data_IF_100415391207
#
_entry.id   IF_100415391207
#
_cell.length_a   1.000
_cell.length_b   1.000
_cell.length_c   1.000
_cell.angle_alpha   90.00
_cell.angle_beta   90.00
_cell.angle_gamma   90.00
#
_symmetry.space_group_name_H-M   'P 1'
#
loop_
_entity.id
_entity.type
_entity.pdbx_description
1 polymer ?
#
# COMPACT_ATOMS: atom_id res chain seq x y z
N UNK A 1 -11.18 13.44 -3.26
CA UNK A 1 -10.73 13.44 -2.29
C UNK A 1 -10.80 14.87 -1.29
N UNK A 2 -10.98 14.74 0.10
CA UNK A 2 -10.41 16.20 0.44
C UNK A 2 -8.92 16.73 0.38
N UNK A 3 -8.71 17.36 0.81
CA UNK A 3 -7.07 18.37 0.23
C UNK A 3 -6.44 18.16 1.62
N UNK A 4 -6.58 17.81 2.79
CA UNK A 4 -5.68 17.32 4.00
C UNK A 4 -5.27 16.24 3.58
N UNK A 5 -5.65 15.28 2.80
CA UNK A 5 -5.16 14.05 2.35
C UNK A 5 -4.33 13.88 0.95
N UNK A 6 -5.00 14.73 0.19
CA UNK A 6 -4.46 15.00 -1.16
C UNK A 6 -2.62 15.42 -1.38
N UNK A 7 -1.66 15.10 -1.83
CA UNK A 7 -0.80 15.36 -1.94
C UNK A 7 -0.46 15.93 -3.51
N UNK A 8 0.22 16.86 -3.66
CA UNK A 8 0.09 17.84 -5.04
C UNK A 8 0.05 17.15 -6.24
N UNK A 9 1.29 16.19 -5.67
CA UNK A 9 1.58 15.44 -7.03
C UNK A 9 0.52 14.40 -7.70
N UNK A 10 0.01 13.74 -6.68
CA UNK A 10 -0.87 13.07 -6.95
C UNK A 10 -2.03 13.38 -7.12
N UNK A 11 -2.74 14.50 -6.08
CA UNK A 11 -3.64 15.18 -7.10
C UNK A 11 -3.95 15.92 -8.10
N UNK A 12 -2.81 16.87 -8.77
CA UNK A 12 -2.44 17.12 -10.30
C UNK A 12 -2.73 16.15 -11.12
N UNK A 13 -2.86 14.98 -11.04
CA UNK A 13 -3.14 13.36 -12.01
C UNK A 13 -4.99 13.88 -12.19
N UNK A 14 -5.21 13.59 -11.13
CA UNK A 14 -7.08 13.85 -10.75
C UNK A 14 -7.86 14.95 -11.02
N UNK A 15 -7.13 16.00 -11.37
CA UNK A 15 -7.95 17.16 -11.80
C UNK A 15 -8.61 17.32 -13.09
N UNK A 16 -9.79 17.81 -13.08
CA UNK A 16 -10.60 18.21 -14.51
C UNK A 16 -9.77 18.09 -15.78
N UNK A 17 -8.81 19.48 -15.43
CA UNK A 17 -8.31 20.09 -16.39
C UNK A 17 -7.38 18.70 -17.13
N UNK A 18 -6.49 17.82 -15.98
CA UNK A 18 -5.64 16.82 -16.77
C UNK A 18 -6.82 15.83 -17.35
N UNK A 19 -7.85 15.44 -16.85
CA UNK A 19 -8.89 14.86 -17.39
C UNK A 19 -9.58 14.89 -18.92
N UNK A 20 -9.48 16.14 -19.03
CA UNK A 20 -10.24 16.56 -20.25
C UNK A 20 -8.70 16.78 -21.43
N UNK A 21 -7.26 16.71 -20.75
CA UNK A 21 -6.54 16.67 -21.41
C UNK A 21 -5.61 15.27 -21.87
N UNK A 22 -5.57 14.65 -20.54
CA UNK A 22 -5.70 12.88 -21.73
C UNK A 22 -6.88 12.57 -22.41
N UNK A 23 -8.29 13.37 -22.44
CA UNK A 23 -9.07 13.04 -23.52
C UNK A 23 -8.68 13.80 -25.04
N UNK A 24 -8.09 14.88 -24.78
CA UNK A 24 -8.02 15.71 -26.05
C UNK A 24 -6.91 15.16 -26.72
N UNK A 25 -5.68 14.48 -25.69
CA UNK A 25 -4.57 13.52 -26.49
C UNK A 25 -5.06 12.15 -27.28
N UNK A 26 -6.03 11.66 -26.53
CA UNK A 26 -6.80 10.51 -27.45
C UNK A 26 -7.31 10.94 -28.66
N UNK A 27 -7.84 12.09 -28.24
CA UNK A 27 -8.56 12.56 -29.61
C UNK A 27 -7.56 12.73 -31.13
N UNK A 28 -6.68 13.52 -30.66
CA UNK A 28 -5.67 14.16 -31.75
C UNK A 28 -4.86 12.68 -32.12
N UNK A 29 -4.05 11.75 -31.12
CA UNK A 29 -3.18 11.38 -31.61
C UNK A 29 -4.56 9.93 -32.70
N UNK A 30 -5.74 10.05 -32.44
CA UNK A 30 -6.76 8.99 -33.33
C UNK A 30 -6.69 9.90 -34.72
N UNK A 31 -6.78 11.27 -34.69
CA UNK A 31 -6.45 11.60 -35.90
C UNK A 31 -5.44 11.44 -36.90
N UNK A 32 -4.09 11.05 -35.87
CA UNK A 32 -2.64 11.30 -36.23
C UNK A 32 -2.78 9.81 -37.05
N UNK A 33 -3.06 8.65 -36.25
CA UNK A 33 -3.40 7.65 -36.84
C UNK A 33 -3.76 7.44 -38.09
N UNK A 34 -5.09 7.96 -38.32
CA UNK A 34 -6.25 8.07 -39.72
C UNK A 34 -5.21 9.02 -40.46
N UNK A 35 -4.74 9.53 -40.28
CA UNK A 35 -3.16 10.39 -41.35
C UNK A 35 -2.37 9.50 -41.77
N UNK A 36 -2.03 8.69 -41.04
CA UNK A 36 -0.63 7.52 -41.42
C UNK A 36 -1.60 6.67 -42.32
N UNK A 37 -2.85 6.02 -41.98
CA UNK A 37 -3.69 5.92 -42.58
C UNK A 37 -4.41 6.28 -43.89
N UNK A 38 -3.86 7.46 -44.61
CA UNK A 38 -3.94 8.47 -45.67
C UNK A 38 -5.34 8.85 -45.65
N UNK A 39 -6.49 8.88 -44.54
CA UNK A 39 -7.54 8.84 -44.29
C UNK A 39 -7.88 10.68 -43.78
N UNK A 40 -7.08 11.30 -42.91
CA UNK A 40 -7.18 12.29 -42.97
C UNK A 40 -5.64 13.02 -43.65
N UNK A 41 -6.23 14.05 -43.99
CA UNK A 41 -5.11 15.28 -44.51
C UNK A 41 -4.10 15.68 -43.05
N UNK A 42 -2.89 15.16 -43.87
CA UNK A 42 -1.33 15.26 -42.39
C UNK A 42 -1.94 16.85 -41.98
N UNK A 43 -1.95 18.22 -43.15
CA UNK A 43 -2.37 19.29 -42.63
C UNK A 43 -3.64 19.52 -42.38
N UNK A 44 -4.87 18.97 -42.23
CA UNK A 44 -5.75 19.05 -41.04
C UNK A 44 -5.19 18.53 -39.54
N UNK A 45 -4.58 17.17 -39.20
CA UNK A 45 -3.98 16.80 -38.01
C UNK A 45 -2.84 17.79 -37.82
N UNK A 46 -2.19 18.79 -38.62
CA UNK A 46 -1.24 19.77 -37.69
C UNK A 46 -2.32 20.85 -37.17
N UNK A 47 -3.00 21.10 -37.96
CA UNK A 47 -3.77 22.27 -37.43
C UNK A 47 -4.87 21.93 -35.71
N UNK A 48 -5.02 20.89 -36.12
CA UNK A 48 -6.06 20.11 -35.03
C UNK A 48 -4.56 20.56 -34.20
N UNK A 49 -3.92 19.70 -33.96
CA UNK A 49 -2.80 19.59 -32.84
C UNK A 49 -2.42 21.08 -32.28
N UNK A 50 -2.21 22.34 -33.26
CA UNK A 50 -2.26 23.49 -33.39
C UNK A 50 -2.99 23.74 -32.33
N UNK A 51 -4.22 24.15 -32.77
CA UNK A 51 -5.38 24.91 -32.40
C UNK A 51 -6.11 24.34 -31.28
N UNK A 52 -6.35 22.59 -31.54
CA UNK A 52 -7.00 22.11 -30.54
C UNK A 52 -7.59 22.47 -28.94
N UNK A 53 -8.29 23.29 -27.95
CA UNK A 53 -7.89 23.65 -26.70
C UNK A 53 -9.27 23.47 -26.33
N UNK A 54 -9.34 23.32 -25.20
CA UNK A 54 -11.27 23.38 -24.10
C UNK A 54 -11.04 24.23 -22.84
N UNK A 55 -12.29 24.48 -23.14
CA UNK A 55 -12.51 25.34 -21.63
C UNK A 55 -13.44 24.79 -20.68
N UNK A 56 -13.23 24.26 -19.46
CA UNK A 56 -13.80 23.59 -18.72
C UNK A 56 -15.15 24.05 -18.47
N UNK A 57 -15.45 25.19 -18.45
CA UNK A 57 -16.50 25.85 -17.86
C UNK A 57 -18.01 26.12 -19.40
N UNK A 58 -17.23 25.91 -20.56
CA UNK A 58 -18.00 25.69 -21.55
C UNK A 58 -18.09 24.25 -21.81
N UNK A 59 -17.54 23.45 -21.61
CA UNK A 59 -17.68 22.23 -21.93
C UNK A 59 -18.91 21.83 -20.99
N UNK A 60 -18.89 22.36 -19.43
CA UNK A 60 -20.40 21.90 -18.56
C UNK A 60 -21.53 23.12 -18.98
N UNK A 61 -21.47 24.22 -19.82
CA UNK A 61 -22.49 24.35 -20.19
C UNK A 61 -22.82 24.03 -21.15
N UNK A 62 -22.27 23.86 -22.35
CA UNK A 62 -22.93 22.40 -23.43
C UNK A 62 -23.44 21.09 -22.58
N UNK A 63 -22.70 20.93 -21.79
CA UNK A 63 -23.52 19.31 -21.17
C UNK A 63 -24.63 19.31 -20.72
N UNK A 64 -25.25 21.11 -20.23
CA UNK A 64 -26.19 21.02 -19.26
C UNK A 64 -27.55 20.87 -20.61
N UNK A 65 -27.10 21.56 -21.56
CA UNK A 65 -27.88 21.27 -23.02
C UNK A 65 -28.22 19.38 -22.91
N UNK A 66 -26.55 19.05 -23.54
CA UNK A 66 -26.74 17.46 -23.91
C UNK A 66 -27.22 16.38 -23.26
N UNK A 67 -26.64 16.45 -21.68
CA UNK A 67 -26.78 15.46 -20.93
C UNK A 67 -25.49 14.38 -21.18
N UNK A 68 -24.76 14.98 -21.90
CA UNK A 68 -23.65 14.24 -22.38
C UNK A 68 -22.13 14.61 -22.10
N UNK A 69 -21.13 14.11 -21.43
CA UNK A 69 -20.04 14.78 -21.09
C UNK A 69 -18.77 14.48 -22.10
N UNK A 70 -19.02 13.42 -23.14
CA UNK A 70 -17.98 13.24 -24.49
C UNK A 70 -19.00 14.44 -25.47
N UNK A 71 -19.74 14.09 -25.56
CA UNK A 71 -20.56 15.03 -26.71
C UNK A 71 -20.40 16.33 -26.11
N UNK A 72 -20.47 17.09 -24.89
CA UNK A 72 -20.14 18.28 -24.45
C UNK A 72 -18.45 18.43 -24.59
N UNK A 73 -17.33 17.89 -24.70
CA UNK A 73 -16.21 18.26 -24.86
C UNK A 73 -15.67 18.19 -26.17
N UNK A 74 -16.03 17.50 -26.85
CA UNK A 74 -15.71 17.19 -28.35
C UNK A 74 -16.36 18.05 -29.12
N UNK A 75 -17.71 18.86 -28.59
CA UNK A 75 -18.26 20.34 -29.35
C UNK A 75 -17.48 21.11 -28.23
N UNK A 76 -16.92 21.48 -27.51
CA UNK A 76 -16.64 22.73 -26.85
C UNK A 76 -14.93 22.86 -27.88
N UNK A 77 -14.13 21.54 -27.91
CA UNK A 77 -13.03 21.39 -28.40
C UNK A 77 -13.51 21.95 -29.67
N UNK A 78 -14.77 21.51 -30.48
CA UNK A 78 -15.24 21.98 -32.16
C UNK A 78 -15.06 23.40 -32.23
N UNK A 79 -15.33 24.12 -31.15
CA UNK A 79 -15.60 25.52 -31.56
C UNK A 79 -14.24 26.27 -31.46
N UNK A 80 -12.79 25.80 -30.94
CA UNK A 80 -11.48 26.00 -30.98
C UNK A 80 -10.89 26.20 -32.62
N UNK A 81 -11.74 24.90 -33.13
CA UNK A 81 -10.53 24.33 -34.40
C UNK A 81 -11.82 24.78 -35.40
N UNK A 82 -10.84 25.05 -37.20
CA UNK A 82 -11.62 25.39 -38.06
C UNK A 82 -12.20 24.66 -38.35
N UNK A 83 -12.55 24.19 -40.29
CA UNK A 83 -12.90 23.19 -41.34
C UNK A 83 -12.43 21.79 -40.59
N UNK A 84 -11.71 21.43 -39.99
CA UNK A 84 -10.69 20.52 -39.20
C UNK A 84 -11.48 20.17 -38.32
N UNK A 85 -12.71 20.63 -37.72
CA UNK A 85 -13.36 20.23 -36.65
C UNK A 85 -14.29 18.78 -37.12
N UNK A 86 -14.65 18.56 -38.28
CA UNK A 86 -14.88 17.54 -38.48
C UNK A 86 -14.65 16.22 -38.67
N UNK A 87 -12.59 16.15 -38.12
CA UNK A 87 -12.22 14.64 -37.64
C UNK A 87 -12.44 14.71 -36.35
N UNK A 88 -12.98 15.58 -35.14
CA UNK A 88 -13.33 15.42 -33.64
C UNK A 88 -13.80 14.46 -33.64
N UNK A 89 -13.48 13.06 -32.95
CA UNK A 89 -14.07 12.38 -32.59
C UNK A 89 -14.50 11.12 -33.81
N UNK A 90 -13.46 11.00 -34.89
CA UNK A 90 -13.71 10.74 -36.24
C UNK A 90 -13.91 9.40 -35.92
N UNK A 91 -15.11 8.58 -35.85
CA UNK A 91 -15.45 6.88 -35.56
C UNK A 91 -15.30 6.07 -34.64
N UNK A 92 -15.00 7.23 -33.44
CA UNK A 92 -14.71 6.98 -32.25
C UNK A 92 -16.18 6.52 -31.44
N UNK A 93 -16.13 5.84 -30.28
CA UNK A 93 -17.24 5.72 -29.43
C UNK A 93 -16.55 6.48 -27.88
N UNK A 94 -17.39 6.92 -27.31
CA UNK A 94 -17.14 7.94 -25.69
C UNK A 94 -16.22 7.20 -25.04
N UNK A 95 -16.24 5.68 -24.81
CA UNK A 95 -15.54 4.74 -24.08
C UNK A 95 -14.29 4.42 -24.85
N UNK A 96 -13.91 4.51 -26.42
CA UNK A 96 -12.68 4.60 -26.84
C UNK A 96 -11.91 6.21 -25.96
N UNK A 97 -12.46 6.50 -25.87
CA UNK A 97 -11.06 8.09 -25.35
C UNK A 97 -11.56 7.68 -23.98
N UNK A 98 -12.86 7.81 -23.04
CA UNK A 98 -12.88 7.21 -21.94
C UNK A 98 -11.82 6.40 -20.78
N UNK A 99 -12.40 5.35 -21.52
CA UNK A 99 -11.63 4.24 -20.93
C UNK A 99 -9.68 4.19 -21.11
N UNK A 100 -9.45 4.49 -22.47
CA UNK A 100 -7.86 4.45 -23.38
C UNK A 100 -7.15 5.47 -22.18
N UNK A 101 -8.00 6.85 -21.86
CA UNK A 101 -7.34 8.01 -21.08
C UNK A 101 -7.27 7.89 -19.87
N UNK A 102 -8.26 6.53 -19.53
CA UNK A 102 -8.21 6.49 -18.03
C UNK A 102 -6.83 5.83 -17.99
N UNK A 103 -6.71 4.31 -18.45
CA UNK A 103 -5.44 3.30 -18.61
C UNK A 103 -4.28 4.53 -18.81
N UNK A 104 -4.33 5.73 -19.70
CA UNK A 104 -3.01 6.80 -19.33
C UNK A 104 -2.99 7.21 -18.03
N UNK A 105 -3.94 7.78 -17.18
CA UNK A 105 -4.33 8.54 -15.88
C UNK A 105 -3.44 7.67 -15.11
N UNK A 106 -4.22 6.67 -15.52
CA UNK A 106 -3.83 5.24 -13.79
C UNK A 106 -1.85 4.50 -14.37
N UNK A 107 -1.57 4.85 -15.41
CA UNK A 107 -0.43 4.87 -15.52
C UNK A 107 0.82 5.87 -15.04
N UNK A 108 0.54 6.90 -15.09
CA UNK A 108 0.94 8.40 -14.28
C UNK A 108 1.06 7.89 -13.02
N UNK A 109 0.05 7.64 -12.16
CA UNK A 109 -0.57 7.53 -10.61
C UNK A 109 0.14 6.17 -10.50
N UNK A 110 0.23 5.18 -11.17
CA UNK A 110 0.92 4.08 -11.04
C UNK A 110 2.55 4.79 -10.71
N UNK A 111 3.63 5.45 -11.57
CA UNK A 111 4.52 6.14 -11.60
C UNK A 111 5.01 5.97 -10.12
N UNK A 112 4.18 7.07 -9.93
CA UNK A 112 4.38 8.09 -8.59
C UNK A 112 4.03 6.81 -7.22
N UNK A 113 3.29 6.00 -7.67
CA UNK A 113 3.00 4.74 -6.39
C UNK A 113 3.86 3.84 -6.05
N UNK A 114 4.45 3.60 -7.37
CA UNK A 114 5.64 2.27 -7.38
C UNK A 114 6.92 3.10 -6.54
N UNK A 115 7.00 4.29 -7.42
CA UNK A 115 8.55 5.28 -6.54
C UNK A 115 8.05 5.22 -4.74
N UNK A 116 7.12 5.50 -4.35
CA UNK A 116 6.55 5.68 -3.03
C UNK A 116 6.77 4.82 -2.42
N UNK A 117 5.89 3.25 -2.75
CA UNK A 117 6.41 1.94 -2.16
C UNK A 117 8.04 1.32 -1.87
N UNK A 118 8.41 1.82 -3.14
CA UNK A 118 9.87 1.74 -3.09
C UNK A 118 10.86 2.59 -2.21
N UNK A 119 10.47 3.21 -2.39
CA UNK A 119 11.08 4.48 -0.85
C UNK A 119 10.61 4.23 0.42
N UNK A 120 9.27 3.55 0.84
CA UNK A 120 8.53 2.95 1.73
C UNK A 120 9.61 1.66 2.09
N UNK A 121 9.51 0.78 1.38
CA UNK A 121 10.39 -0.22 1.30
C UNK A 121 12.11 -0.03 1.68
N UNK A 122 13.09 0.89 1.13
CA UNK A 122 13.70 1.40 1.62
C UNK A 122 13.88 1.92 3.14
N UNK A 123 13.02 2.91 3.43
CA UNK A 123 12.96 3.20 5.19
C UNK A 123 12.87 1.84 5.90
N UNK A 124 12.10 0.95 5.64
CA UNK A 124 12.00 -0.18 6.32
C UNK A 124 13.43 -0.94 6.31
N UNK A 125 14.01 -1.29 5.44
CA UNK A 125 15.01 -1.83 5.68
C UNK A 125 16.34 -1.10 5.93
N UNK A 126 15.85 0.26 5.92
CA UNK A 126 17.27 1.41 6.61
C UNK A 126 17.05 0.60 8.63
N UNK A 127 16.02 0.85 9.20
CA UNK A 127 15.48 0.63 10.15
C UNK A 127 15.37 -0.93 10.34
N UNK A 128 15.39 -1.91 9.80
CA UNK A 128 15.63 -3.39 10.15
C UNK A 128 17.24 -3.45 10.56
N UNK A 129 18.04 -2.85 9.52
CA UNK A 129 19.81 -2.99 9.65
C UNK A 129 19.97 -2.06 10.85
N UNK A 130 19.33 -0.99 11.16
CA UNK A 130 19.71 -0.29 12.68
C UNK A 130 19.23 -0.85 13.65
N UNK A 131 18.42 -1.40 14.09
CA UNK A 131 17.81 -2.23 15.08
C UNK A 131 18.07 -3.70 15.05
N UNK A 132 19.08 -4.26 14.17
CA UNK A 132 19.12 -5.86 14.10
C UNK A 132 19.34 -5.85 15.22
N UNK A 133 20.50 -5.58 15.98
CA UNK A 133 20.79 -6.32 17.36
C UNK A 133 20.51 -5.85 18.66
N UNK A 134 18.64 -4.53 18.54
CA UNK A 134 18.35 -4.33 19.57
C UNK A 134 16.93 -5.34 20.20
N UNK A 135 17.40 -5.76 21.28
CA UNK A 135 16.57 -6.78 21.62
C UNK A 135 15.22 -6.37 22.75
N UNK A 136 14.01 -7.09 22.16
CA UNK A 136 12.55 -6.28 23.07
C UNK A 136 12.34 -8.20 22.72
N UNK A 137 11.26 -7.29 23.73
CA UNK A 137 10.49 -8.94 23.84
C UNK A 137 9.42 -9.44 23.05
N UNK A 138 9.33 -10.43 22.39
CA UNK A 138 8.36 -10.82 21.54
C UNK A 138 7.01 -11.30 21.78
N UNK A 139 5.93 -10.55 21.76
CA UNK A 139 4.62 -11.13 22.00
C UNK A 139 3.62 -11.61 21.62
N UNK A 140 2.86 -13.14 21.91
CA UNK A 140 1.97 -13.71 21.49
C UNK A 140 0.96 -13.53 22.20
N UNK A 141 -0.36 -13.02 21.67
CA UNK A 141 -1.68 -13.33 22.26
C UNK A 141 -1.67 -12.16 23.24
N UNK A 142 -0.30 -11.12 22.68
CA UNK A 142 -0.55 -10.18 23.69
C UNK A 142 0.69 -10.45 25.16
N UNK A 143 0.60 -11.26 25.41
CA UNK A 143 1.74 -12.15 26.28
C UNK A 143 3.12 -12.22 25.69
N UNK A 144 3.98 -11.75 27.14
CA UNK A 144 5.48 -12.60 26.71
C UNK A 144 5.66 -14.07 26.61
N UNK A 145 6.22 -14.13 25.39
CA UNK A 145 6.53 -14.99 24.44
C UNK A 145 8.09 -15.60 24.84
N UNK A 146 9.04 -14.80 23.64
CA UNK A 146 10.62 -15.38 23.96
C UNK A 146 10.93 -13.85 23.31
N UNK A 147 12.28 -13.50 23.66
CA UNK A 147 13.30 -12.63 23.33
C UNK A 147 13.26 -12.43 21.66
N UNK A 148 13.28 -11.26 20.64
CA UNK A 148 13.10 -10.79 19.50
C UNK A 148 14.13 -9.88 19.42
N UNK A 149 14.56 -9.08 18.51
CA UNK A 149 14.48 -7.72 18.11
C UNK A 149 14.08 -6.62 17.55
N UNK A 150 13.86 -5.58 17.42
CA UNK A 150 13.22 -4.53 16.76
C UNK A 150 13.57 -4.58 15.37
N UNK A 151 15.04 -5.22 14.51
CA UNK A 151 15.54 -5.04 13.40
C UNK A 151 14.72 -6.21 13.10
N UNK A 152 14.23 -7.03 13.51
CA UNK A 152 13.81 -8.51 12.90
C UNK A 152 12.28 -8.49 12.99
N UNK A 153 11.28 -7.70 13.39
CA UNK A 153 10.03 -6.86 13.02
C UNK A 153 10.15 -5.81 11.91
N UNK A 154 10.99 -5.05 11.85
CA UNK A 154 11.05 -4.24 10.49
C UNK A 154 11.62 -5.44 9.28
N UNK A 155 12.37 -6.50 9.97
CA UNK A 155 12.91 -6.87 8.56
C UNK A 155 11.63 -7.83 7.95
N UNK A 156 10.59 -8.24 8.79
CA UNK A 156 9.75 -8.89 8.35
C UNK A 156 8.14 -7.80 7.49
N UNK A 157 8.68 -6.64 8.13
CA UNK A 157 7.74 -5.85 6.91
C UNK A 157 8.34 -5.26 6.14
N UNK A 158 9.87 -5.17 5.73
CA UNK A 158 10.52 -4.74 4.76
C UNK A 158 10.25 -6.19 3.12
N UNK A 159 10.42 -7.53 3.89
CA UNK A 159 9.47 -8.59 3.07
C UNK A 159 8.18 -8.58 2.62
N UNK A 160 7.50 -8.14 3.37
CA UNK A 160 6.43 -8.21 3.31
C UNK A 160 5.97 -6.72 2.36
N UNK A 161 6.38 -5.81 2.19
CA UNK A 161 6.50 -4.60 1.22
C UNK A 161 7.22 -5.08 -0.14
N UNK A 162 8.05 -5.70 -0.29
CA UNK A 162 8.35 -6.14 -1.51
C UNK A 162 7.80 -7.35 -2.18
N UNK A 163 6.99 -8.23 -1.55
CA UNK A 163 5.61 -9.04 -1.83
C UNK A 163 4.51 -7.85 -2.21
N UNK A 164 4.35 -6.99 -2.06
CA UNK A 164 3.13 -5.66 -2.16
C UNK A 164 3.67 -4.96 -3.28
N UNK A 165 5.18 -4.77 -3.82
CA UNK A 165 5.65 -4.29 -4.63
C UNK A 165 5.42 -4.85 -6.11
N UNK A 166 5.49 -6.55 -6.02
CA UNK A 166 5.41 -7.47 -6.92
C UNK A 166 3.81 -7.60 -7.55
N UNK A 167 2.88 -7.29 -6.27
CA UNK A 167 1.88 -7.48 -6.79
C UNK A 167 1.36 -6.09 -7.76
N UNK A 168 2.18 -4.93 -6.76
CA UNK A 168 1.72 -4.30 -7.27
C UNK A 168 2.01 -3.59 -8.83
N UNK A 169 3.36 -4.19 -9.10
CA UNK A 169 3.53 -4.00 -10.41
C UNK A 169 2.96 -4.59 -11.36
N UNK A 170 1.97 -6.32 -11.04
CA UNK A 170 1.36 -6.91 -11.79
C UNK A 170 -0.18 -6.21 -11.88
N UNK A 171 -0.72 -5.78 -11.02
CA UNK A 171 -1.67 -4.64 -10.88
C UNK A 171 -1.99 -3.74 -11.85
N UNK A 172 -0.77 -3.10 -11.53
CA UNK A 172 -0.79 -1.41 -12.44
C UNK A 172 -0.89 -2.12 -14.05
N UNK A 173 0.54 -3.10 -13.88
CA UNK A 173 0.47 -3.26 -15.34
C UNK A 173 -1.03 -3.78 -16.71
N UNK A 174 -1.87 -4.51 -15.26
CA UNK A 174 -3.00 -4.97 -15.74
C UNK A 174 -4.44 -3.67 -16.15
N UNK A 175 -4.10 -2.70 -15.50
CA UNK A 175 -5.14 -1.41 -15.77
C UNK A 175 -4.44 -0.65 -16.47
N UNK A 176 -2.86 -0.52 -17.45
CA UNK A 176 -2.32 0.76 -18.21
C UNK A 176 -2.75 0.23 -19.67
N UNK A 177 -3.94 -0.01 -20.28
CA UNK A 177 -4.24 -0.61 -21.66
C UNK A 177 -5.53 0.25 -21.71
N UNK A 178 -5.17 0.61 -23.38
CA UNK A 178 -5.88 1.08 -24.08
C UNK A 178 -7.47 0.91 -24.56
N UNK A 179 -8.25 0.74 -25.27
CA UNK A 179 -9.33 0.18 -26.66
C UNK A 179 -9.72 1.47 -27.05
N UNK A 180 -9.69 1.53 -28.48
CA UNK A 180 -10.28 1.65 -29.22
C UNK A 180 -10.95 0.85 -30.65
N UNK A 181 -11.79 0.42 -30.12
CA UNK A 181 -12.43 -0.52 -30.83
C UNK A 181 -13.91 -0.53 -31.43
N UNK A 182 -14.57 0.76 -31.00
CA UNK A 182 -15.61 1.37 -31.28
C UNK A 182 -17.01 0.23 -30.29
N UNK A 183 -17.78 1.04 -30.76
CA UNK A 183 -19.38 0.68 -30.01
C UNK A 183 -19.49 -1.09 -29.24
N UNK A 184 -18.77 -1.86 -30.13
CA UNK A 184 -19.34 -3.15 -29.14
C UNK A 184 -18.04 -3.97 -29.24
N UNK A 185 -16.50 -3.21 -29.55
CA UNK A 185 -15.72 -4.15 -29.73
C UNK A 185 -15.15 -5.06 -31.44
N UNK A 186 -16.01 -4.68 -32.12
CA UNK A 186 -15.47 -5.19 -33.61
C UNK A 186 -15.03 -4.50 -34.53
N UNK A 187 -14.54 -3.12 -34.68
CA UNK A 187 -13.81 -1.94 -35.31
C UNK A 187 -14.42 -1.79 -36.53
N UNK A 188 -15.75 -1.56 -36.54
CA UNK A 188 -16.27 -1.49 -37.35
C UNK A 188 -16.62 -0.32 -38.22
N UNK A 189 -16.10 0.71 -37.62
CA UNK A 189 -15.38 1.98 -37.84
C UNK A 189 -14.56 2.79 -37.68
N UNK A 190 -13.05 1.83 -37.12
CA UNK A 190 -12.32 1.99 -36.68
C UNK A 190 -11.19 1.01 -37.58
N UNK A 191 -10.49 1.53 -37.72
CA UNK A 191 -8.87 0.69 -38.35
C UNK A 191 -8.41 0.21 -36.99
N UNK A 192 -7.98 -1.04 -36.63
CA UNK A 192 -7.23 -1.91 -35.33
C UNK A 192 -5.92 -0.76 -35.45
N UNK A 193 -5.31 -0.14 -35.98
CA UNK A 193 -3.67 0.32 -36.21
C UNK A 193 -3.92 2.20 -35.26
N UNK A 194 -5.40 2.24 -35.44
CA UNK A 194 -5.45 3.66 -35.14
C UNK A 194 -5.24 2.99 -32.94
N UNK A 195 -6.14 1.86 -32.83
CA UNK A 195 -5.72 1.63 -31.15
C UNK A 195 -4.10 1.36 -31.15
N UNK A 196 -3.47 0.58 -32.02
CA UNK A 196 -2.33 0.44 -31.65
C UNK A 196 -1.39 1.70 -31.21
N UNK A 197 -1.90 2.44 -32.73
CA UNK A 197 -1.02 3.60 -32.92
C UNK A 197 -0.91 4.67 -31.59
N UNK A 198 -2.27 5.18 -30.99
CA UNK A 198 -2.68 6.05 -29.64
C UNK A 198 -2.39 5.20 -28.16
N UNK A 199 -2.23 3.58 -28.33
CA UNK A 199 -1.74 3.10 -26.64
C UNK A 199 -0.01 3.28 -27.14
N UNK A 200 0.62 2.85 -28.00
CA UNK A 200 1.69 3.26 -28.40
C UNK A 200 1.97 4.54 -27.72
N UNK A 201 1.89 5.61 -28.60
CA UNK A 201 2.01 6.97 -28.13
C UNK A 201 1.93 7.38 -26.73
N UNK A 202 1.30 6.91 -26.19
CA UNK A 202 0.64 6.68 -24.73
C UNK A 202 1.36 6.28 -23.81
N UNK A 203 2.22 5.43 -24.22
CA UNK A 203 2.85 4.32 -23.60
C UNK A 203 1.55 3.02 -22.51
N UNK A 204 0.56 2.86 -23.23
CA UNK A 204 -0.14 1.68 -23.01
C UNK A 204 -0.33 0.83 -23.88
N UNK A 205 -1.25 -0.43 -23.41
CA UNK A 205 -1.41 -1.30 -24.06
C UNK A 205 -2.34 -1.47 -24.87
N UNK A 206 -3.09 -1.94 -26.28
CA UNK A 206 -3.91 -2.10 -26.46
C UNK A 206 -4.76 -3.20 -25.98
N UNK A 207 -5.60 -3.75 -25.71
CA UNK A 207 -6.53 -4.75 -25.24
C UNK A 207 -6.65 -5.78 -26.37
N UNK A 208 -6.13 -6.50 -26.15
CA UNK A 208 -6.49 -8.30 -26.77
C UNK A 208 -7.79 -8.58 -27.72
N UNK A 209 -8.66 -7.79 -26.70
CA UNK A 209 -10.16 -7.86 -27.12
C UNK A 209 -10.83 -7.24 -25.91
N UNK A 210 -11.47 -6.34 -26.22
CA UNK A 210 -12.50 -5.34 -25.07
C UNK A 210 -14.27 -5.66 -26.12
N UNK A 211 -15.23 -5.32 -25.09
CA UNK A 211 -16.34 -4.74 -25.90
C UNK A 211 -16.85 -3.14 -26.10
N UNK A 212 -17.59 -2.40 -25.40
CA UNK A 212 -17.82 -0.69 -25.47
C UNK A 212 -16.70 -0.56 -24.06
N UNK A 213 -16.17 -1.23 -23.47
CA UNK A 213 -15.30 -0.97 -22.46
C UNK A 213 -14.00 -2.22 -22.46
N UNK A 214 -13.06 -1.77 -21.45
CA UNK A 214 -11.80 -2.91 -20.88
C UNK A 214 -12.82 -3.55 -20.14
N UNK A 215 -12.78 -5.07 -20.12
CA UNK A 215 -12.99 -5.75 -19.30
C UNK A 215 -12.89 -5.25 -17.51
N UNK A 216 -13.79 -4.95 -16.34
CA UNK A 216 -13.24 -4.64 -15.13
C UNK A 216 -12.69 -5.41 -14.33
N UNK A 217 -12.75 -6.71 -14.25
CA UNK A 217 -11.91 -7.52 -13.86
C UNK A 217 -10.61 -7.22 -13.73
N UNK A 218 -9.87 -5.64 -14.66
CA UNK A 218 -8.75 -5.52 -14.22
C UNK A 218 -8.28 -4.73 -13.35
N UNK A 219 -9.65 -3.91 -13.19
CA UNK A 219 -9.75 -2.39 -12.47
C UNK A 219 -9.54 -3.21 -11.24
N UNK A 220 -10.89 -4.46 -10.79
CA UNK A 220 -11.31 -4.89 -9.46
C UNK A 220 -9.76 -5.26 -8.92
N UNK A 221 -8.96 -5.81 -9.64
CA UNK A 221 -7.59 -6.50 -9.02
C UNK A 221 -6.66 -5.61 -8.69
N UNK A 222 -6.11 -4.27 -9.56
CA UNK A 222 -5.96 -2.96 -9.37
C UNK A 222 -6.46 -2.47 -7.40
N UNK A 223 -7.64 -2.41 -8.03
CA UNK A 223 -8.27 -1.82 -6.10
C UNK A 223 -8.37 -2.95 -5.42
N UNK A 224 -8.01 -4.14 -5.54
CA UNK A 224 -7.34 -5.09 -4.41
C UNK A 224 -6.33 -5.21 -3.87
N UNK A 225 -5.56 -5.29 -4.69
CA UNK A 225 -4.27 -4.56 -4.37
C UNK A 225 -3.71 -3.23 -3.79
N UNK A 226 -4.17 -2.50 -4.16
CA UNK A 226 -4.57 -1.26 -3.11
C UNK A 226 -4.82 -1.52 -2.17
N UNK A 227 -6.33 -2.17 -1.24
CA UNK A 227 -6.18 -2.56 -0.34
C UNK A 227 -5.45 -3.29 0.72
N UNK A 228 -4.88 -4.57 -0.15
CA UNK A 228 -3.80 -5.39 0.49
C UNK A 228 -2.52 -4.23 1.10
N UNK A 229 -1.97 -3.48 0.07
CA UNK A 229 -1.00 -2.72 0.36
C UNK A 229 -1.28 -1.78 1.60
N UNK A 230 -2.66 -1.27 1.82
CA UNK A 230 -3.04 -0.60 2.60
C UNK A 230 -3.34 -0.58 4.07
N UNK A 231 -3.65 -2.39 4.05
CA UNK A 231 -4.16 -3.28 5.07
C UNK A 231 -2.45 -3.72 5.94
N UNK A 232 -1.64 -3.65 5.09
CA UNK A 232 -0.31 -3.75 5.49
C UNK A 232 0.07 -2.66 5.80
N UNK A 233 -0.14 -1.66 5.94
CA UNK A 233 0.53 -0.22 6.59
C UNK A 233 -0.53 0.44 7.78
N UNK A 234 -1.75 -0.19 7.65
CA UNK A 234 -2.66 -0.73 8.53
C UNK A 234 -2.10 -1.43 9.98
N UNK A 235 -1.11 -2.68 9.31
CA UNK A 235 -0.75 -3.36 10.58
C UNK A 235 0.53 -3.24 11.10
N UNK A 236 1.11 -2.46 10.60
CA UNK A 236 2.55 -1.64 10.85
C UNK A 236 2.25 -0.64 11.87
N UNK A 237 1.28 0.86 11.44
CA UNK A 237 0.94 1.34 12.53
C UNK A 237 -0.32 1.13 13.42
N UNK A 238 -0.40 -0.24 13.66
CA UNK A 238 -1.57 -1.50 14.83
C UNK A 238 0.18 -1.38 15.40
N UNK A 239 0.69 -1.88 15.41
CA UNK A 239 1.90 -2.81 16.09
C UNK A 239 2.69 -0.84 16.37
N UNK A 240 3.23 -0.12 15.73
CA UNK A 240 3.43 1.24 16.21
C UNK A 240 2.80 1.41 17.30
N UNK A 241 1.17 1.56 17.50
CA UNK A 241 0.35 2.12 18.47
C UNK A 241 0.46 1.37 19.36
N UNK A 242 0.82 0.31 19.63
CA UNK A 242 0.85 -0.47 20.59
C UNK A 242 2.07 -0.77 21.02
N UNK A 243 3.43 -0.76 20.54
CA UNK A 243 4.49 -0.30 21.61
C UNK A 243 4.38 0.94 21.78
N UNK A 244 3.65 2.17 21.37
CA UNK A 244 3.82 3.18 21.86
C UNK A 244 2.91 3.21 23.36
N UNK A 245 1.85 2.28 23.90
CA UNK A 245 0.92 2.41 24.50
C UNK A 245 2.21 2.45 26.05
N UNK A 246 1.62 3.59 27.44
CA UNK A 246 2.41 3.79 28.53
C UNK A 246 2.87 2.94 29.09
N UNK A 247 2.19 1.74 29.44
CA UNK A 247 2.93 0.24 30.09
C UNK A 247 4.27 -0.17 29.35
N UNK A 248 3.94 -0.02 27.91
CA UNK A 248 5.30 -0.55 27.26
C UNK A 248 6.23 0.69 27.03
N UNK A 249 5.83 1.68 26.33
CA UNK A 249 6.96 2.73 25.86
C UNK A 249 7.85 2.54 25.29
N UNK A 250 7.85 1.31 24.15
CA UNK A 250 9.35 0.96 23.30
C UNK A 250 8.96 1.35 22.19
N UNK A 251 8.47 2.34 22.04
CA UNK A 251 8.70 3.17 20.11
C UNK A 251 7.80 4.48 20.90
N UNK A 252 7.92 5.68 19.66
CA UNK A 252 6.82 6.60 19.84
C UNK A 252 6.96 7.27 18.62
N UNK A 253 6.26 7.91 17.95
CA UNK A 253 5.78 8.35 16.89
C UNK A 253 6.58 9.92 16.81
N UNK A 254 7.22 10.24 15.77
CA UNK A 254 8.33 11.47 16.06
C UNK A 254 7.39 12.70 16.21
N UNK A 255 7.85 13.59 17.33
CA UNK A 255 6.71 14.73 18.31
C UNK A 255 7.88 16.27 17.94
N UNK A 256 7.16 16.89 16.55
CA UNK A 256 7.73 18.14 15.84
C UNK A 256 7.62 19.54 17.26
N UNK A 257 8.84 20.03 17.35
CA UNK A 257 8.96 20.64 18.37
C UNK A 257 7.60 22.25 18.16
N UNK A 258 6.76 22.45 19.07
CA UNK A 258 5.90 23.00 19.09
C UNK A 258 4.17 22.05 18.47
N UNK A 259 4.25 21.53 18.61
CA UNK A 259 3.49 20.22 18.06
C UNK A 259 2.35 20.19 19.78
N UNK A 260 1.14 19.57 19.96
CA UNK A 260 0.09 19.28 20.61
C UNK A 260 -0.03 18.25 20.76
N UNK A 261 0.16 17.44 21.59
CA UNK A 261 -0.35 15.88 21.57
C UNK A 261 -1.90 15.94 22.36
N UNK A 262 -2.18 17.08 23.09
CA UNK A 262 -3.47 16.65 23.48
C UNK A 262 -3.87 18.31 23.93
N UNK A 263 -5.17 18.48 23.90
CA UNK A 263 -6.08 19.87 23.97
C UNK A 263 -6.38 20.27 26.05
N UNK A 264 -5.90 18.60 26.48
CA UNK A 264 -6.31 18.88 27.97
C UNK A 264 -5.09 18.27 28.82
N UNK A 265 -4.18 17.88 28.22
CA UNK A 265 -3.05 17.18 28.91
C UNK A 265 -1.91 17.06 28.42
N UNK A 266 -1.08 18.12 28.89
CA UNK A 266 -0.06 18.69 28.18
C UNK A 266 1.18 17.56 27.53
N UNK A 267 1.27 16.67 28.31
CA UNK A 267 2.28 15.72 28.68
C UNK A 267 1.95 14.53 27.75
N UNK A 268 0.97 14.75 27.14
CA UNK A 268 0.19 13.39 26.52
C UNK A 268 0.56 13.65 25.01
N UNK A 269 1.28 12.40 24.35
CA UNK A 269 1.91 12.32 22.75
C UNK A 269 1.00 11.05 22.23
N UNK A 270 -0.25 11.56 21.71
CA UNK A 270 -1.09 10.09 21.01
C UNK A 270 -0.41 9.49 19.76
N UNK A 271 -0.39 8.45 19.01
CA UNK A 271 -0.20 8.20 17.79
C UNK A 271 -1.07 8.70 16.64
N UNK A 272 -1.28 9.38 16.52
CA UNK A 272 -2.61 9.88 15.46
C UNK A 272 -1.86 10.30 14.24
N UNK A 273 -0.62 9.66 14.05
CA UNK A 273 -0.60 10.02 12.58
C UNK A 273 -0.66 8.15 11.85
N UNK A 274 -0.21 7.06 13.05
CA UNK A 274 -0.84 5.96 12.86
C UNK A 274 -2.42 5.00 13.26
N UNK A 275 -3.09 6.15 13.75
CA UNK A 275 -4.22 6.17 14.07
C UNK A 275 -5.40 6.28 12.41
N UNK A 276 -4.69 7.33 11.92
CA UNK A 276 -4.69 8.43 10.64
C UNK A 276 -4.74 7.15 9.57
N UNK A 277 -3.71 6.55 9.66
CA UNK A 277 -3.16 5.41 8.69
C UNK A 277 -3.84 4.18 8.62
N UNK A 278 -4.21 4.15 9.63
CA UNK A 278 -5.62 2.81 10.43
C UNK A 278 -6.99 3.43 10.10
N UNK A 279 -7.47 4.23 9.95
CA UNK A 279 -8.95 5.07 9.52
C UNK A 279 -8.79 4.69 8.24
N UNK A 280 -8.07 5.98 7.16
CA UNK A 280 -7.48 5.67 6.29
C UNK A 280 -7.78 4.36 4.95
N UNK A 281 -7.38 3.63 5.51
CA UNK A 281 -7.20 1.81 5.30
C UNK A 281 -8.60 0.97 5.15
N UNK A 282 -9.50 1.35 6.13
CA UNK A 282 -10.57 1.22 6.20
C UNK A 282 -11.61 1.69 4.91
N UNK A 283 -11.45 3.11 4.89
CA UNK A 283 -11.57 3.73 3.15
C UNK A 283 -11.15 3.03 1.97
N UNK A 284 -10.16 2.50 1.69
CA UNK A 284 -9.48 2.14 0.33
C UNK A 284 -9.99 0.57 0.26
N UNK A 285 -9.99 0.02 1.80
CA UNK A 285 -11.19 -1.50 1.38
C UNK A 285 -12.29 -1.37 1.60
N UNK A 286 -13.23 -0.32 1.49
CA UNK A 286 -14.34 -0.25 1.11
C UNK A 286 -14.64 -0.09 -0.29
N UNK A 287 -13.77 1.12 -1.20
CA UNK A 287 -13.64 0.97 -2.19
C UNK A 287 -13.42 -0.27 -3.25
N UNK A 288 -12.36 -1.19 -2.53
CA UNK A 288 -12.22 -2.21 -2.79
C UNK A 288 -13.54 -2.78 -3.67
N UNK A 289 -14.76 -3.36 -2.68
CA UNK A 289 -16.21 -3.63 -2.90
C UNK A 289 -16.86 -3.03 -3.82
N UNK A 290 -16.41 -1.61 -3.31
CA UNK A 290 -18.00 -1.45 -5.01
C UNK A 290 -16.67 -1.02 -6.57
N UNK A 291 -15.55 -1.84 -6.61
CA UNK A 291 -14.33 -2.33 -7.77
C UNK A 291 -14.95 -3.71 -8.30
N UNK A 292 -15.12 -4.82 -7.36
CA UNK A 292 -15.98 -5.44 -7.83
C UNK A 292 -17.07 -5.84 -8.12
N UNK A 293 -18.25 -4.74 -7.82
CA UNK A 293 -19.26 -4.94 -8.39
C UNK A 293 -19.57 -4.53 -9.68
N UNK A 294 -18.35 -3.68 -10.03
CA UNK A 294 -18.55 -2.83 -10.97
C UNK A 294 -17.79 -4.09 -12.29
N UNK A 295 -17.28 -5.21 -11.93
CA UNK A 295 -17.03 -6.37 -13.16
C UNK A 295 -18.69 -7.09 -13.49
N UNK A 296 -19.93 -6.52 -13.42
CA UNK A 296 -20.42 -7.08 -13.68
C UNK A 296 -21.49 -6.27 -14.25
N UNK A 297 -21.67 -6.33 -15.48
CA UNK A 297 -21.87 -5.07 -16.72
C UNK A 297 -23.37 -5.89 -17.55
N UNK A 298 -23.95 -5.17 -17.95
CA UNK A 298 -24.97 -6.00 -18.67
C UNK A 298 -24.61 -5.69 -19.99
N UNK A 299 -24.24 -7.02 -20.71
CA UNK A 299 -23.65 -6.87 -22.56
C UNK A 299 -22.34 -6.75 -22.95
N UNK A 300 -22.87 -5.40 -23.67
CA UNK A 300 -21.27 -5.48 -23.73
C UNK A 300 -20.74 -4.12 -22.98
N UNK A 301 -21.52 -3.10 -22.68
CA UNK A 301 -21.53 -2.34 -21.89
C UNK A 301 -22.90 -2.10 -20.51
N UNK A 302 -22.82 -1.64 -19.52
CA UNK A 302 -23.99 -0.59 -18.94
C UNK A 302 -23.33 0.78 -18.08
N UNK A 303 -23.70 1.59 -18.11
CA UNK A 303 -23.11 3.25 -17.26
C UNK A 303 -22.26 2.77 -16.08
N UNK A 304 -23.07 1.59 -15.22
CA UNK A 304 -23.20 1.53 -13.55
C UNK A 304 -21.82 1.95 -13.10
N UNK A 305 -20.86 1.17 -13.83
CA UNK A 305 -19.25 1.25 -13.26
C UNK A 305 -18.82 2.62 -13.18
N UNK A 306 -19.39 4.05 -14.39
CA UNK A 306 -18.57 5.06 -14.68
C UNK A 306 -18.75 6.11 -13.34
N UNK A 307 -19.83 5.80 -12.52
CA UNK A 307 -20.37 7.18 -11.92
C UNK A 307 -19.15 6.71 -10.45
N UNK A 308 -18.92 5.44 -10.01
CA UNK A 308 -18.13 4.61 -8.91
C UNK A 308 -16.79 4.96 -9.48
N UNK A 309 -16.31 4.38 -10.71
CA UNK A 309 -15.26 4.73 -11.14
C UNK A 309 -14.16 6.01 -10.78
N UNK A 310 -15.33 7.28 -10.87
CA UNK A 310 -15.08 8.65 -10.77
C UNK A 310 -14.45 8.78 -9.07
N UNK A 311 -14.72 8.04 -8.29
CA UNK A 311 -14.41 8.13 -7.36
C UNK A 311 -13.74 7.59 -6.90
N UNK A 312 -13.90 6.14 -6.38
CA UNK A 312 -12.77 4.93 -5.86
C UNK A 312 -11.49 4.74 -6.47
N UNK A 313 -11.29 5.03 -8.04
CA UNK A 313 -10.00 4.94 -8.36
C UNK A 313 -9.31 6.53 -8.02
N UNK A 314 -9.55 7.68 -8.39
CA UNK A 314 -8.98 8.87 -7.59
C UNK A 314 -8.56 8.68 -6.11
N UNK A 315 -9.60 8.47 -5.28
CA UNK A 315 -9.70 8.31 -3.75
C UNK A 315 -8.38 7.52 -3.48
N UNK A 316 -8.46 5.99 -3.43
CA UNK A 316 -7.35 5.27 -3.68
C UNK A 316 -6.74 5.22 -3.80
N UNK A 317 -5.85 6.18 -5.04
CA UNK A 317 -4.65 6.30 -5.42
C UNK A 317 -4.00 7.50 -4.51
N UNK A 318 -4.67 8.72 -4.24
CA UNK A 318 -4.83 9.68 -3.29
C UNK A 318 -4.33 8.97 -1.90
N UNK A 319 -5.32 8.34 -1.56
CA UNK A 319 -5.13 8.08 -0.20
C UNK A 319 -3.65 7.14 0.05
N UNK A 320 -3.79 6.21 -1.05
CA UNK A 320 -2.22 5.12 -0.86
C UNK A 320 -0.80 6.16 -0.87
N UNK A 321 -0.88 7.26 -1.54
CA UNK A 321 0.38 7.84 -2.18
C UNK A 321 0.04 8.96 -0.69
N UNK A 322 -0.37 9.37 0.11
CA UNK A 322 -0.55 9.91 1.40
C UNK A 322 -0.34 8.78 2.30
N UNK A 323 -0.26 8.00 2.68
CA UNK A 323 -0.36 6.68 3.61
C UNK A 323 0.84 6.70 3.71
N UNK A 324 1.76 5.94 2.52
CA UNK A 324 2.80 5.46 1.98
C UNK A 324 3.67 6.66 2.56
N UNK A 325 3.88 8.06 1.91
CA UNK A 325 4.42 8.85 2.49
C UNK A 325 4.11 9.21 4.17
N UNK A 326 3.02 9.42 4.76
CA UNK A 326 2.87 9.50 6.08
C UNK A 326 3.74 8.38 7.16
N UNK A 327 3.44 7.21 6.75
CA UNK A 327 3.90 6.11 7.42
C UNK A 327 5.21 5.93 7.25
N UNK A 328 5.86 6.37 5.86
CA UNK A 328 7.35 6.23 5.63
C UNK A 328 8.09 7.23 6.78
N UNK A 329 7.80 8.76 6.63
CA UNK A 329 7.92 9.39 7.21
C UNK A 329 8.03 9.20 8.98
N UNK A 330 6.64 8.62 9.34
CA UNK A 330 6.59 8.00 10.83
C UNK A 330 7.94 7.04 11.11
N UNK A 331 7.90 5.71 10.67
CA UNK A 331 9.08 4.97 10.76
C UNK A 331 10.55 5.26 10.47
N UNK A 332 10.67 6.42 9.80
CA UNK A 332 12.21 6.95 9.35
C UNK A 332 11.93 7.89 10.64
N UNK A 333 11.74 8.32 10.85
CA UNK A 333 11.53 9.47 12.68
C UNK A 333 11.58 8.73 13.58
N UNK A 334 11.23 7.32 13.62
CA UNK A 334 10.34 6.68 15.01
C UNK A 334 11.64 6.97 15.76
N UNK A 335 10.96 7.46 17.03
CA UNK A 335 11.88 7.29 18.70
C UNK A 335 12.04 5.47 19.26
N UNK A 336 13.10 5.33 18.93
CA UNK A 336 12.93 3.80 19.80
C UNK A 336 13.87 3.47 21.06
N UNK A 337 13.17 3.23 22.08
CA UNK A 337 13.70 3.19 23.18
C UNK A 337 14.29 1.97 23.75
N UNK A 338 15.70 1.34 23.64
CA UNK A 338 15.94 0.36 23.91
C UNK A 338 15.71 -0.31 24.94
N UNK A 339 16.14 0.66 25.92
CA UNK A 339 16.25 0.48 27.46
C UNK A 339 14.76 -0.09 28.18
N UNK A 340 14.10 0.67 27.30
CA UNK A 340 12.24 0.57 28.05
C UNK A 340 12.26 -1.16 26.97
N UNK A 341 12.88 -1.36 26.41
CA UNK A 341 12.45 -2.79 25.97
C UNK A 341 13.37 -3.45 26.49
N UNK A 342 14.35 -3.57 27.08
CA UNK A 342 15.02 -4.33 27.79
C UNK A 342 14.51 -4.23 29.16
N UNK A 343 14.02 -3.33 29.75
CA UNK A 343 13.26 -3.38 31.06
C UNK A 343 11.85 -3.90 30.86
N UNK A 344 11.14 -4.15 29.87
CA UNK A 344 10.03 -4.76 29.44
C UNK A 344 10.28 -6.05 29.91
N UNK A 345 11.46 -6.83 28.83
CA UNK A 345 11.46 -8.32 29.04
C UNK A 345 11.75 -8.51 29.95
N UNK A 346 12.19 -8.28 31.43
CA UNK A 346 12.26 -8.20 32.88
C UNK A 346 11.14 -8.03 33.36
N UNK A 347 10.04 -7.76 33.01
CA UNK A 347 8.83 -7.56 33.56
C UNK A 347 7.81 -8.23 33.83
N UNK A 348 8.34 -9.29 33.68
CA UNK A 348 7.38 -10.79 33.35
C UNK A 348 8.27 -12.02 34.51
N UNK A 349 9.44 -11.06 35.26
CA UNK A 349 10.36 -11.92 36.73
C UNK A 349 11.40 -13.18 35.75
N UNK A 350 11.42 -12.99 34.48
CA UNK A 350 12.12 -14.49 34.16
C UNK A 350 11.82 -15.48 33.70
N UNK A 351 9.99 -15.53 33.18
CA UNK A 351 9.37 -16.66 33.33
C UNK A 351 9.43 -17.03 31.67
N UNK A 352 9.59 -15.91 30.95
CA UNK A 352 9.82 -15.89 29.44
C UNK A 352 11.10 -17.39 28.68
N UNK A 353 12.34 -17.54 29.96
CA UNK A 353 12.91 -18.44 29.86
C UNK A 353 12.98 -19.80 30.33
N UNK A 354 11.60 -20.09 31.00
CA UNK A 354 11.06 -21.46 30.89
C UNK A 354 11.38 -22.44 30.44
N UNK A 355 10.73 -21.74 29.15
CA UNK A 355 11.57 -23.07 27.82
C UNK A 355 12.49 -23.40 27.37
N UNK A 356 13.59 -22.59 27.59
CA UNK A 356 14.77 -23.07 28.12
C UNK A 356 15.55 -24.01 29.39
N UNK A 357 14.87 -23.53 30.18
CA UNK A 357 15.08 -24.75 31.71
C UNK A 357 14.68 -25.47 31.55
N UNK A 358 13.41 -26.21 30.93
CA UNK A 358 12.58 -27.15 29.98
C UNK A 358 13.60 -28.07 29.15
N UNK A 359 14.22 -27.14 28.44
CA UNK A 359 14.85 -27.99 27.27
C UNK A 359 16.14 -28.55 27.86
N UNK A 360 16.99 -27.77 29.09
CA UNK A 360 18.30 -28.33 29.43
C UNK A 360 17.80 -29.11 30.25
N UNK A 361 16.77 -29.66 31.39
CA UNK A 361 16.58 -30.83 31.95
C UNK A 361 15.85 -32.09 30.96
N UNK A 362 15.63 -31.89 29.78
CA UNK A 362 15.71 -32.77 28.95
C UNK A 362 16.79 -33.39 28.22
N UNK A 363 17.85 -32.41 27.88
CA UNK A 363 19.19 -32.72 27.63
C UNK A 363 19.75 -33.33 28.67
N UNK A 364 19.14 -33.47 30.04
CA UNK A 364 20.26 -34.30 30.84
C UNK A 364 19.28 -35.35 31.47
N UNK A 365 18.15 -35.86 30.55
CA UNK A 365 18.12 -37.28 30.74
C UNK A 365 16.26 -36.97 31.52
N UNK A 366 15.50 -36.11 31.44
CA UNK A 366 14.36 -36.12 32.02
C UNK A 366 13.16 -36.48 30.37
N UNK A 367 12.23 -36.65 30.60
CA UNK A 367 11.10 -36.96 29.65
C UNK A 367 10.20 -35.78 29.74
N UNK A 368 9.85 -35.08 28.48
CA UNK A 368 9.15 -33.85 28.42
C UNK A 368 8.08 -33.97 29.27
N UNK A 369 7.59 -34.38 29.74
CA UNK A 369 6.51 -34.63 30.50
C UNK A 369 6.76 -34.02 32.17
N UNK A 370 8.24 -35.14 32.33
CA UNK A 370 8.88 -34.54 33.93
C UNK A 370 9.48 -33.41 33.99
N UNK A 371 9.79 -32.70 33.31
CA UNK A 371 10.29 -31.29 32.82
C UNK A 371 9.61 -30.44 33.11
N UNK A 372 8.23 -30.55 32.29
CA UNK A 372 7.55 -29.68 32.10
C UNK A 372 6.64 -29.56 33.42
N UNK A 373 6.61 -30.90 34.49
CA UNK A 373 6.00 -30.74 35.70
C UNK A 373 6.67 -30.33 37.06
N UNK A 374 8.08 -30.11 36.74
CA UNK A 374 8.83 -29.62 37.16
C UNK A 374 9.13 -27.83 36.92
N UNK A 375 9.22 -27.99 35.64
CA UNK A 375 9.50 -26.00 35.65
C UNK A 375 7.82 -25.21 35.66
N UNK A 376 6.70 -25.98 34.69
CA UNK A 376 5.27 -25.48 35.41
C UNK A 376 5.41 -24.65 36.72
N UNK A 377 5.12 -25.06 37.86
CA UNK A 377 5.11 -25.14 39.22
C UNK A 377 5.77 -23.57 39.78
N UNK A 378 7.41 -23.76 39.32
CA UNK A 378 8.23 -22.66 39.61
C UNK A 378 7.98 -21.50 38.32
N UNK A 379 7.92 -21.61 37.79
CA UNK A 379 7.10 -20.75 36.51
C UNK A 379 5.84 -20.06 37.10
N UNK A 380 4.38 -20.72 37.52
CA UNK A 380 3.66 -19.91 37.87
C UNK A 380 3.82 -19.49 39.38
N UNK A 381 4.95 -19.72 40.52
CA UNK A 381 5.62 -19.43 41.92
C UNK A 381 5.98 -17.98 41.47
N UNK A 382 7.30 -18.22 40.71
CA UNK A 382 7.67 -16.85 40.09
C UNK A 382 6.49 -15.38 39.60
N UNK A 383 5.12 -15.81 39.33
CA UNK A 383 4.64 -14.65 38.51
C UNK A 383 3.25 -14.69 39.92
N UNK A 384 2.90 -15.78 40.99
CA UNK A 384 2.60 -15.55 42.03
C UNK A 384 3.38 -14.66 43.39
N UNK A 385 3.82 -15.06 43.18
CA UNK A 385 4.85 -14.28 44.19
C UNK A 385 5.71 -13.15 43.88
N UNK A 386 6.01 -12.45 42.65
CA UNK A 386 6.71 -11.30 41.76
C UNK A 386 8.02 -11.62 42.02
N UNK A 387 8.58 -12.51 41.92
CA UNK A 387 9.80 -13.13 42.49
C UNK A 387 10.74 -13.71 41.08
N UNK A 388 11.79 -13.61 41.13
CA UNK A 388 12.72 -14.08 39.99
C UNK A 388 12.58 -15.57 40.00
N UNK A 389 12.31 -15.93 38.83
CA UNK A 389 12.10 -17.27 37.86
C UNK A 389 13.35 -17.76 38.13
N UNK A 390 14.46 -17.37 37.81
CA UNK A 390 15.84 -17.97 37.79
C UNK A 390 16.13 -18.22 39.93
N UNK A 391 16.09 -17.03 40.63
CA UNK A 391 16.06 -17.63 41.77
C UNK A 391 15.59 -18.37 42.07
N UNK A 392 14.04 -18.63 41.79
CA UNK A 392 13.34 -19.70 41.98
C UNK A 392 14.07 -21.45 41.59
N UNK A 393 14.53 -20.93 40.55
CA UNK A 393 15.08 -22.39 39.42
C UNK A 393 16.08 -22.82 40.70
N UNK A 394 17.27 -21.79 41.09
CA UNK A 394 18.40 -22.20 42.03
C UNK A 394 17.96 -22.55 42.73
N UNK A 395 16.94 -22.23 43.90
CA UNK A 395 16.44 -23.05 45.02
C UNK A 395 15.34 -24.22 45.33
N UNK A 396 15.77 -24.71 43.57
CA UNK A 396 14.92 -25.75 43.35
C UNK A 396 16.12 -27.34 43.53
N UNK A 397 16.01 -28.04 43.88
CA UNK A 397 16.97 -29.38 44.39
C UNK A 397 16.77 -30.36 42.68
N UNK A 398 15.38 -30.51 42.42
CA UNK A 398 14.85 -31.11 41.18
C UNK A 398 15.79 -30.97 40.11
N UNK A 399 15.82 -29.46 40.01
CA UNK A 399 16.73 -28.93 38.81
C UNK A 399 18.28 -28.82 39.15
N UNK A 400 18.46 -28.30 40.17
CA UNK A 400 20.04 -27.73 40.70
C UNK A 400 20.78 -29.28 41.09
N UNK A 401 20.02 -30.27 41.10
CA UNK A 401 20.99 -31.79 40.93
C UNK A 401 21.07 -32.55 39.53
N UNK A 402 20.49 -31.54 38.63
CA UNK A 402 21.13 -31.80 37.17
C UNK A 402 21.69 -31.06 36.46
N UNK A 403 21.25 -29.38 36.82
CA UNK A 403 22.05 -28.48 36.02
C UNK A 403 22.52 -27.81 36.81
N UNK A 404 24.12 -27.22 36.75
CA UNK A 404 25.11 -26.59 37.09
C UNK A 404 24.53 -25.18 37.24
N UNK A 405 24.87 -24.36 38.00
CA UNK A 405 24.91 -22.79 38.33
C UNK A 405 25.01 -22.32 36.81
N UNK A 406 26.21 -22.39 36.07
CA UNK A 406 26.50 -22.41 34.76
C UNK A 406 25.48 -22.68 33.64
N UNK A 407 24.86 -24.04 33.95
CA UNK A 407 23.90 -24.00 32.90
C UNK A 407 22.21 -23.39 33.26
N UNK A 408 22.22 -23.02 34.53
CA UNK A 408 21.13 -21.98 34.90
C UNK A 408 21.25 -21.04 34.63
N UNK A 409 22.52 -19.84 34.45
CA UNK A 409 22.78 -19.03 33.82
C UNK A 409 22.90 -18.68 32.15
N UNK A 410 23.53 -19.70 31.85
CA UNK A 410 22.95 -20.04 30.10
C UNK A 410 21.51 -19.84 29.81
N UNK A 411 20.57 -20.17 30.87
CA UNK A 411 19.29 -20.76 30.41
C UNK A 411 18.85 -19.37 30.40
N UNK A 412 19.34 -18.73 31.24
CA UNK A 412 18.46 -16.78 31.23
C UNK A 412 19.12 -16.05 30.06
N UNK A 413 20.26 -16.35 29.78
CA UNK A 413 20.51 -15.66 28.84
C UNK A 413 19.52 -15.38 27.23
N UNK A 414 19.36 -13.99 27.22
CA UNK A 414 18.38 -13.53 26.00
C UNK A 414 19.57 -14.14 24.71
N UNK A 415 21.28 -14.13 24.84
CA UNK A 415 21.34 -14.19 23.44
C UNK A 415 21.22 -15.65 22.83
N UNK A 416 20.64 -16.33 23.61
CA UNK A 416 20.89 -17.81 23.35
C UNK A 416 19.35 -17.69 22.08
N UNK A 417 18.39 -16.82 22.59
CA UNK A 417 17.38 -17.13 21.29
C UNK A 417 17.43 -16.35 20.26
N UNK A 418 18.81 -15.23 20.36
CA UNK A 418 19.34 -14.19 18.94
C UNK A 418 20.16 -14.77 18.42
N UNK A 419 21.01 -16.32 18.40
CA UNK A 419 21.87 -16.85 17.77
C UNK A 419 21.53 -16.75 16.36
N UNK A 420 20.67 -16.97 15.35
CA UNK A 420 20.36 -16.84 14.29
C UNK A 420 19.55 -15.67 13.51
N UNK A 421 20.08 -14.35 14.36
CA UNK A 421 19.52 -13.60 13.61
C UNK A 421 20.35 -12.92 12.40
N UNK A 422 21.75 -13.16 12.62
CA UNK A 422 22.29 -13.05 11.35
C UNK A 422 21.90 -13.72 10.06
N UNK A 423 21.72 -15.13 10.30
CA UNK A 423 21.08 -15.94 9.40
C UNK A 423 19.91 -15.78 8.68
N UNK A 424 19.16 -14.64 9.50
CA UNK A 424 17.59 -14.70 9.43
C UNK A 424 18.18 -12.96 8.49
N UNK A 425 18.92 -12.15 8.57
CA UNK A 425 19.40 -11.11 7.66
C UNK A 425 20.15 -11.43 6.72
N UNK A 426 20.87 -12.50 6.61
CA UNK A 426 21.79 -12.92 5.54
C UNK A 426 21.12 -13.64 4.35
N UNK A 427 19.73 -13.89 4.66
CA UNK A 427 18.54 -14.90 4.04
C UNK A 427 18.01 -13.37 3.28
N UNK A 428 17.67 -12.58 3.64
CA UNK A 428 16.89 -11.37 3.16
C UNK A 428 17.60 -10.22 2.41
N UNK A 429 19.45 -10.65 2.63
CA UNK A 429 19.83 -9.37 2.00
C UNK A 429 19.83 -8.67 2.57
N UNK A 430 20.35 -8.24 3.89
CA UNK A 430 20.01 -7.47 5.04
C UNK A 430 21.52 -7.32 4.82
N UNK A 431 22.83 -8.23 5.20
CA UNK A 431 24.12 -8.58 5.39
C UNK A 431 24.91 -7.21 5.22
#
# INVERSE_FOLDING_TARGET
MIDRYTRPEMGAIWTEENKFKAWLEVEILSCEAWAELGVIPKEDVAELRKNAAFDIDRIYEIEQETRHDVIAFTRAVSEKVGPERKWVHYGLTSTDVVDTALGYLLKQANEILERDLTNFIEIVRHQAIAYKDTPMMGRTHGVHAEPTTFGLKMALWYEEMKRNLERFRFAADGVQYGKISGAVGTYANIDPFVEEYVCGKLGTKPAPISTQTLQRDRHAEYMATLALIATSLDKFATEIRALQKSEFREVEEPFAKGQKGSSAMPHKRNPIGCESISGLARVIRGHMVSAYENVTLWHERDISHSSVERIILPDATILLNYMLNRLGNIVKNLTVFPDNMKRNMQSTYGVPFSGRVMTKLIDKGFSREQAYDTVQPRAMQAWEEQRSFRSIVLETPAITDKLSAEEIEDAFNPSWHLKHVDTIFKRLGLS
#
